data_IF_724879749817
#
_entry.id   IF_724879749817
#
_cell.length_a   1.000
_cell.length_b   1.000
_cell.length_c   1.000
_cell.angle_alpha   90.00
_cell.angle_beta   90.00
_cell.angle_gamma   90.00
#
_symmetry.space_group_name_H-M   'P 1'
#
loop_
_entity.id
_entity.type
_entity.pdbx_description
1 polymer ?
#
# COMPACT_ATOMS: atom_id res chain seq x y z
N UNK A 1 -2.76 10.40 -14.46
CA UNK A 1 -3.37 9.56 -13.57
C UNK A 1 -2.99 8.02 -13.43
N UNK A 2 -2.44 7.14 -14.63
CA UNK A 2 -1.69 5.93 -14.81
C UNK A 2 -1.02 5.39 -13.47
N UNK A 3 -0.09 6.16 -13.40
CA UNK A 3 1.06 6.31 -12.18
C UNK A 3 0.30 5.75 -10.94
N UNK A 4 -0.46 7.06 -10.73
CA UNK A 4 -1.05 7.26 -9.45
C UNK A 4 -2.05 6.24 -8.92
N UNK A 5 -2.50 5.55 -10.09
CA UNK A 5 -3.17 4.11 -9.91
C UNK A 5 -2.97 2.92 -9.56
N UNK A 6 -1.65 2.73 -10.67
CA UNK A 6 -0.85 2.09 -10.42
C UNK A 6 -0.06 1.95 -8.84
N UNK A 7 0.41 3.31 -8.53
CA UNK A 7 1.00 3.45 -7.42
C UNK A 7 0.17 3.08 -6.12
N UNK A 8 -1.45 2.72 -6.34
CA UNK A 8 -2.41 3.07 -5.13
C UNK A 8 -2.47 1.36 -5.00
N UNK A 9 -2.52 0.91 -6.25
CA UNK A 9 -2.69 -0.58 -6.35
C UNK A 9 -1.36 -1.17 -5.96
N UNK A 10 -0.39 -1.15 -6.18
CA UNK A 10 0.92 -1.62 -5.44
C UNK A 10 0.69 -1.32 -3.71
N UNK A 11 0.42 -0.28 -3.38
CA UNK A 11 0.58 -0.11 -1.92
C UNK A 11 -0.45 -0.53 -1.44
N UNK A 12 -1.61 -1.04 -2.08
CA UNK A 12 -2.49 -2.26 -0.95
C UNK A 12 -2.22 -3.64 -1.05
N UNK A 13 -1.63 -3.93 -2.52
CA UNK A 13 -0.51 -5.17 -2.43
C UNK A 13 0.32 -5.34 -1.94
N UNK A 14 0.94 -4.50 -1.62
CA UNK A 14 2.54 -4.33 -0.61
C UNK A 14 2.11 -4.39 0.95
N UNK A 15 0.72 -3.93 1.42
CA UNK A 15 -0.06 -3.92 2.72
C UNK A 15 -0.34 -5.02 3.04
N UNK A 16 -0.95 -5.89 2.23
CA UNK A 16 -1.16 -7.46 1.93
C UNK A 16 -0.26 -8.12 1.80
N UNK A 17 0.96 -8.11 1.30
CA UNK A 17 1.92 -9.08 1.04
C UNK A 17 3.32 -8.45 0.96
N UNK A 18 3.85 -9.00 2.33
CA UNK A 18 4.95 -8.29 2.64
C UNK A 18 6.42 -8.18 1.83
N UNK A 19 6.57 -9.20 0.88
CA UNK A 19 7.53 -9.11 -0.09
C UNK A 19 7.41 -8.28 -1.16
N UNK A 20 6.48 -7.45 -1.24
CA UNK A 20 5.96 -6.31 -1.61
C UNK A 20 6.79 -4.96 -1.33
N UNK A 21 7.87 -4.31 -1.17
CA UNK A 21 8.12 -3.46 -0.46
C UNK A 21 7.80 -1.96 -1.63
N UNK A 22 7.17 -1.17 -0.63
CA UNK A 22 6.55 -0.16 -1.11
C UNK A 22 7.70 1.53 -0.84
N UNK A 23 8.70 0.60 -0.49
CA UNK A 23 9.51 2.03 -0.32
C UNK A 23 10.31 2.05 -1.56
N UNK A 24 10.92 0.86 -1.47
CA UNK A 24 11.50 0.61 -3.14
C UNK A 24 10.75 0.69 -4.21
N UNK A 25 9.37 0.70 -4.18
CA UNK A 25 8.73 0.82 -5.48
C UNK A 25 8.72 2.81 -5.40
N UNK A 26 8.28 3.17 -4.60
CA UNK A 26 8.40 4.80 -4.91
C UNK A 26 9.53 5.16 -5.23
N UNK A 27 10.29 4.59 -4.07
CA UNK A 27 11.75 5.29 -4.40
C UNK A 27 12.15 4.41 -6.57
N UNK A 28 12.19 3.72 -7.26
CA UNK A 28 12.53 4.01 -8.43
C UNK A 28 11.47 4.45 -9.56
N UNK A 29 9.79 4.53 -8.76
CA UNK A 29 9.12 5.72 -9.51
C UNK A 29 10.04 6.94 -9.49
N UNK A 30 10.28 7.63 -8.35
CA UNK A 30 10.59 8.96 -8.19
C UNK A 30 12.02 9.35 -9.10
N UNK A 31 13.06 7.57 -8.79
CA UNK A 31 14.17 7.55 -9.85
C UNK A 31 14.17 7.75 -11.50
N UNK A 32 12.85 7.41 -12.09
CA UNK A 32 12.55 7.16 -13.26
C UNK A 32 11.85 7.89 -13.65
N UNK A 33 11.02 9.12 -13.22
CA UNK A 33 9.54 9.50 -13.32
C UNK A 33 9.46 11.08 -13.03
N UNK A 34 9.54 11.89 -13.28
CA UNK A 34 9.55 13.11 -12.73
C UNK A 34 8.18 14.09 -13.55
N UNK A 35 6.80 13.18 -13.63
CA UNK A 35 6.23 13.88 -14.21
C UNK A 35 5.00 13.93 -13.32
N UNK A 36 5.35 13.90 -11.89
CA UNK A 36 3.98 13.60 -10.51
C UNK A 36 4.89 14.56 -9.36
N UNK A 37 4.55 15.30 -9.04
CA UNK A 37 5.29 15.67 -7.82
C UNK A 37 4.91 14.78 -6.90
N UNK A 38 6.31 14.83 -5.65
CA UNK A 38 6.24 13.81 -4.72
C UNK A 38 4.94 13.88 -3.81
N UNK A 39 4.07 14.62 -4.14
CA UNK A 39 2.52 15.36 -3.03
C UNK A 39 1.62 13.95 -3.39
N UNK A 40 1.33 14.26 -4.41
CA UNK A 40 0.34 13.09 -5.25
C UNK A 40 0.46 12.00 -5.15
N UNK A 41 1.65 11.50 -5.49
CA UNK A 41 2.48 9.83 -5.62
C UNK A 41 2.44 9.28 -3.78
N UNK A 42 2.81 10.30 -3.27
CA UNK A 42 3.11 10.17 -1.85
C UNK A 42 1.55 9.71 -0.70
N UNK A 43 0.39 10.47 -1.32
CA UNK A 43 -0.91 10.10 -0.96
C UNK A 43 -1.44 9.33 -1.64
N UNK A 44 -1.43 9.15 -2.67
CA UNK A 44 -2.04 7.51 -3.05
C UNK A 44 -1.34 6.44 -2.31
N UNK A 45 -0.27 6.45 -2.56
CA UNK A 45 0.59 5.28 -1.55
C UNK A 45 -0.20 4.94 -0.26
N UNK A 46 0.25 6.35 0.64
CA UNK A 46 -0.17 6.13 1.70
C UNK A 46 -1.86 5.66 1.83
N UNK A 47 -2.70 6.42 1.32
CA UNK A 47 -3.86 5.75 0.71
C UNK A 47 -4.28 4.77 0.65
N UNK A 48 -3.37 3.67 -0.07
CA UNK A 48 -3.56 2.10 -0.53
C UNK A 48 -3.36 1.15 0.49
N UNK A 49 -1.91 1.76 1.27
CA UNK A 49 -1.13 1.61 2.43
C UNK A 49 -2.27 1.38 3.45
N UNK A 50 -3.09 2.70 4.15
CA UNK A 50 -3.76 2.10 4.92
C UNK A 50 -5.35 1.51 4.77
N UNK A 51 -5.64 1.52 3.56
CA UNK A 51 -6.84 0.73 3.01
C UNK A 51 -6.13 -1.03 3.10
N UNK A 52 -5.09 -1.39 2.89
CA UNK A 52 -4.78 -2.69 2.68
C UNK A 52 -4.84 -2.96 4.32
N UNK A 53 -4.32 -2.47 5.12
CA UNK A 53 -3.80 -2.88 6.56
C UNK A 53 -5.50 -2.89 7.23
N UNK A 54 -6.68 -2.57 6.52
CA UNK A 54 -7.45 -2.86 7.77
C UNK A 54 -8.18 -4.22 7.23
N UNK A 55 -7.83 -5.04 6.53
CA UNK A 55 -7.74 -6.18 6.49
C UNK A 55 -7.11 -7.10 7.20
N UNK A 56 -5.65 -6.45 7.90
CA UNK A 56 -5.03 -7.06 9.06
C UNK A 56 -5.74 -6.84 10.23
N UNK A 57 -5.97 -5.51 10.54
CA UNK A 57 -7.01 -5.11 11.67
C UNK A 57 -8.31 -5.98 11.94
N UNK A 58 -9.13 -6.01 10.78
CA UNK A 58 -10.17 -7.04 10.88
C UNK A 58 -9.79 -8.55 11.39
N UNK A 59 -8.72 -9.23 10.64
CA UNK A 59 -8.49 -10.46 11.23
C UNK A 59 -7.63 -10.31 12.60
N UNK A 60 -7.33 -9.84 13.28
CA UNK A 60 -6.24 -9.05 15.21
C UNK A 60 -7.64 -8.96 15.69
N UNK A 61 -9.00 -8.09 15.07
CA UNK A 61 -10.15 -7.72 15.47
C UNK A 61 -10.72 -8.94 16.31
N UNK A 62 -11.14 -9.79 14.95
CA UNK A 62 -11.91 -11.37 15.05
C UNK A 62 -11.08 -12.22 15.60
N UNK A 63 -9.64 -12.21 15.99
CA UNK A 63 -8.75 -13.05 16.10
C UNK A 63 -9.27 -14.46 17.82
N UNK A 64 -9.92 -13.55 18.61
CA UNK A 64 -10.16 -14.02 19.85
C UNK A 64 -11.40 -14.39 19.67
N UNK A 65 -12.32 -14.42 18.55
CA UNK A 65 -13.31 -15.60 18.11
C UNK A 65 -13.28 -16.91 17.30
N UNK A 66 -11.85 -16.91 17.00
CA UNK A 66 -11.35 -17.88 16.20
C UNK A 66 -11.77 -19.38 17.04
N UNK A 67 -12.55 -20.56 16.64
CA UNK A 67 -12.36 -21.39 16.74
C UNK A 67 -11.01 -22.44 17.41
N UNK A 68 -10.18 -21.87 17.27
CA UNK A 68 -8.39 -22.45 17.01
C UNK A 68 -8.09 -21.35 18.40
N UNK A 69 -8.17 -20.38 18.45
CA UNK A 69 -8.05 -18.90 19.30
C UNK A 69 -8.33 -19.36 20.87
#
# INVERSE_FOLDING_TARGET
MKLLLATFGVAVASALIPLINIEAYIAGVAALVDSYGVWPLSLVAAAGQLLGKIVWYEVGRSSMSWAYV
#
